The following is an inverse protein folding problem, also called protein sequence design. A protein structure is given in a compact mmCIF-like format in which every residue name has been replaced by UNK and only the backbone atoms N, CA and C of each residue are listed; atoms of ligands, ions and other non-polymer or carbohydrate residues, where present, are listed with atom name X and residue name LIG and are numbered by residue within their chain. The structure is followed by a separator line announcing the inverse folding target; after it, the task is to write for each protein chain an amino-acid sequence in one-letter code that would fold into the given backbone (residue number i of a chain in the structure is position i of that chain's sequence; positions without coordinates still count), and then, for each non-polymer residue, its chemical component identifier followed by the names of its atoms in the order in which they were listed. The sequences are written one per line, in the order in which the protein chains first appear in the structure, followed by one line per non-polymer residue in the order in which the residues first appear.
data_IF_805266095527
#
_entry.id   IF_805266095527
#
_cell.length_a   1.000
_cell.length_b   1.000
_cell.length_c   1.000
_cell.angle_alpha   90.00
_cell.angle_beta   90.00
_cell.angle_gamma   90.00
#
_symmetry.space_group_name_H-M   'P 1'
#
loop_
_entity.id
_entity.type
_entity.pdbx_description
1 polymer ?
#
# COMPACT_ATOMS: atom_id res chain seq x y z
N UNK A 1 -60.20 -8.90 -6.91
CA UNK A 1 -59.66 -9.23 -5.78
C UNK A 1 -59.22 -10.60 -6.14
N UNK A 2 -58.88 -11.69 -6.76
CA UNK A 2 -58.01 -12.45 -6.96
C UNK A 2 -56.67 -12.47 -7.75
N UNK A 3 -56.86 -11.31 -8.95
CA UNK A 3 -55.88 -11.02 -10.16
C UNK A 3 -54.87 -10.29 -9.41
N UNK A 4 -55.41 -9.28 -8.37
CA UNK A 4 -54.61 -8.59 -7.84
C UNK A 4 -53.89 -8.87 -6.79
N UNK A 5 -54.01 -9.65 -5.94
CA UNK A 5 -53.45 -10.52 -5.33
C UNK A 5 -51.68 -11.33 -5.88
N UNK A 6 -52.10 -11.86 -7.06
CA UNK A 6 -51.43 -12.80 -8.17
C UNK A 6 -50.52 -11.74 -8.89
N UNK A 7 -51.02 -10.82 -9.22
CA UNK A 7 -49.76 -9.34 -9.49
C UNK A 7 -48.87 -8.74 -8.26
N UNK A 8 -49.15 -8.35 -7.02
CA UNK A 8 -48.68 -8.32 -5.98
C UNK A 8 -47.47 -9.39 -5.87
N UNK A 9 -48.22 -10.83 -5.28
CA UNK A 9 -46.92 -11.83 -4.95
C UNK A 9 -45.53 -11.64 -6.14
N UNK A 10 -46.14 -11.63 -7.30
CA UNK A 10 -45.18 -11.37 -8.70
C UNK A 10 -44.23 -10.16 -8.38
N UNK A 11 -45.12 -9.27 -8.01
CA UNK A 11 -43.88 -7.83 -8.15
C UNK A 11 -42.92 -8.04 -6.83
N UNK A 12 -43.06 -8.99 -5.65
CA UNK A 12 -42.60 -9.22 -3.96
C UNK A 12 -41.55 -9.72 -4.99
N UNK A 13 -41.54 -11.28 -5.43
CA UNK A 13 -40.53 -12.04 -6.41
C UNK A 13 -39.90 -11.66 -7.10
N UNK A 14 -40.29 -10.49 -7.93
CA UNK A 14 -39.33 -9.95 -8.74
C UNK A 14 -38.26 -9.13 -7.93
N UNK A 15 -39.05 -8.12 -6.66
CA UNK A 15 -38.50 -7.25 -6.29
C UNK A 15 -37.07 -7.90 -5.40
N UNK A 16 -37.06 -9.54 -4.74
CA UNK A 16 -36.59 -10.21 -3.65
C UNK A 16 -35.37 -10.37 -5.05
N UNK A 17 -35.43 -11.18 -6.06
CA UNK A 17 -34.18 -11.26 -6.86
C UNK A 17 -33.75 -10.18 -7.00
N UNK A 18 -34.36 -8.70 -7.73
CA UNK A 18 -33.25 -7.61 -7.85
C UNK A 18 -32.37 -7.18 -6.35
N UNK A 19 -33.30 -7.50 -5.42
CA UNK A 19 -32.45 -6.89 -4.12
C UNK A 19 -31.54 -8.05 -3.75
N UNK A 20 -31.38 -9.42 -4.32
CA UNK A 20 -30.45 -10.40 -3.96
C UNK A 20 -28.98 -10.19 -4.37
N UNK A 21 -28.05 -10.63 -3.50
CA UNK A 21 -26.81 -10.74 -4.45
C UNK A 21 -26.24 -11.21 -5.43
N UNK A 22 -27.08 -12.39 -6.23
CA UNK A 22 -26.64 -12.51 -7.49
C UNK A 22 -27.29 -11.86 -8.53
N UNK A 23 -28.08 -11.02 -8.26
CA UNK A 23 -28.00 -10.01 -8.86
C UNK A 23 -27.41 -8.72 -9.11
N UNK A 24 -26.07 -8.41 -8.53
CA UNK A 24 -24.95 -7.68 -8.37
C UNK A 24 -24.36 -8.11 -9.69
N UNK A 25 -24.03 -6.88 -10.37
CA UNK A 25 -23.12 -7.50 -11.60
C UNK A 25 -21.50 -7.39 -10.99
N UNK A 26 -20.87 -8.44 -11.73
CA UNK A 26 -19.46 -9.48 -10.93
C UNK A 26 -18.44 -8.15 -10.90
N UNK A 27 -18.34 -6.72 -11.50
CA UNK A 27 -17.71 -5.68 -11.77
C UNK A 27 -17.79 -4.68 -10.29
N UNK A 28 -19.12 -4.72 -9.60
CA UNK A 28 -20.15 -4.12 -8.58
C UNK A 28 -19.63 -5.41 -7.67
N UNK A 29 -19.41 -6.12 -7.60
CA UNK A 29 -19.37 -7.38 -6.05
C UNK A 29 -18.41 -7.65 -5.57
N UNK A 30 -18.03 -7.17 -4.72
CA UNK A 30 -16.31 -6.97 -3.79
C UNK A 30 -16.67 -8.79 -3.27
N UNK A 31 -17.90 -9.21 -2.88
CA UNK A 31 -17.80 -10.28 -2.09
C UNK A 31 -17.62 -11.19 -3.53
N UNK A 32 -17.90 -11.21 -4.10
CA UNK A 32 -17.17 -12.43 -5.35
C UNK A 32 -16.40 -11.70 -6.15
N UNK A 33 -15.65 -10.60 -5.93
CA UNK A 33 -14.27 -10.25 -6.58
C UNK A 33 -13.52 -10.75 -5.44
N UNK A 34 -13.18 -10.98 -4.38
CA UNK A 34 -12.57 -11.35 -3.09
C UNK A 34 -12.38 -12.96 -2.92
N UNK A 35 -13.24 -13.21 -3.31
CA UNK A 35 -13.02 -15.15 -3.60
C UNK A 35 -12.44 -15.79 -3.79
N UNK A 36 -11.91 -16.45 -2.86
CA UNK A 36 -10.49 -17.39 -3.52
C UNK A 36 -10.35 -17.83 -4.74
N UNK A 37 -11.44 -19.04 -5.54
CA UNK A 37 -11.12 -19.09 -7.00
C UNK A 37 -10.75 -17.62 -7.67
N UNK A 38 -11.20 -16.32 -7.57
CA UNK A 38 -10.83 -15.21 -7.99
C UNK A 38 -9.38 -14.44 -7.96
N UNK A 39 -8.52 -15.42 -7.00
CA UNK A 39 -7.19 -15.22 -6.60
C UNK A 39 -6.29 -14.71 -8.01
N UNK A 40 -6.62 -15.68 -8.88
CA UNK A 40 -5.55 -15.39 -10.01
C UNK A 40 -5.95 -14.83 -11.06
N UNK A 41 -7.06 -13.60 -11.33
CA UNK A 41 -7.71 -13.25 -11.69
C UNK A 41 -7.41 -11.64 -11.47
N UNK A 42 -7.45 -11.50 -10.34
CA UNK A 42 -7.02 -10.39 -9.21
C UNK A 42 -5.40 -10.32 -9.59
N UNK A 43 -4.47 -11.28 -9.21
CA UNK A 43 -3.24 -11.23 -9.65
C UNK A 43 -2.75 -11.28 -11.17
N UNK A 44 -3.80 -11.27 -12.02
CA UNK A 44 -3.88 -10.84 -13.67
C UNK A 44 -4.10 -9.15 -13.28
N UNK A 45 -5.17 -8.66 -12.79
CA UNK A 45 -5.24 -7.05 -12.56
C UNK A 45 -4.16 -6.41 -12.03
N UNK A 46 -3.68 -7.15 -10.68
CA UNK A 46 -2.66 -6.27 -9.94
C UNK A 46 -1.52 -6.07 -10.93
N UNK A 47 -0.83 -7.02 -11.86
CA UNK A 47 0.37 -7.00 -12.64
C UNK A 47 -0.36 -5.61 -14.14
N UNK A 48 -1.77 -6.07 -14.99
CA UNK A 48 -2.08 -4.91 -15.70
C UNK A 48 -2.36 -3.99 -15.55
N UNK A 49 -2.79 -3.04 -13.92
CA UNK A 49 -3.07 -1.91 -13.56
C UNK A 49 -1.30 -1.23 -13.85
N UNK A 50 -1.03 -1.47 -12.85
CA UNK A 50 0.57 -0.74 -13.36
C UNK A 50 1.68 -0.60 -14.62
N UNK A 51 1.47 -1.90 -15.34
CA UNK A 51 1.52 -1.81 -16.55
C UNK A 51 1.12 -0.74 -17.45
N UNK A 52 -0.31 -0.75 -17.23
CA UNK A 52 -1.36 -0.25 -18.27
C UNK A 52 -1.19 1.28 -17.88
N UNK A 53 -0.75 1.91 -16.98
CA UNK A 53 -0.32 3.24 -16.45
C UNK A 53 1.21 3.33 -16.64
N UNK A 54 2.03 2.53 -16.81
CA UNK A 54 3.39 2.62 -17.52
C UNK A 54 3.71 3.39 -18.34
N UNK A 55 2.50 2.09 -19.31
CA UNK A 55 2.69 2.72 -20.77
C UNK A 55 2.00 3.73 -20.99
N UNK A 56 0.84 4.11 -20.34
CA UNK A 56 0.11 5.59 -21.03
C UNK A 56 1.12 6.65 -20.65
N UNK A 57 2.19 6.52 -19.62
CA UNK A 57 3.03 7.51 -19.58
C UNK A 57 4.05 7.52 -19.92
N UNK A 58 4.03 7.05 -20.86
CA UNK A 58 5.73 6.82 -22.04
C UNK A 58 6.72 6.04 -21.20
N UNK A 59 6.32 5.59 -20.18
CA UNK A 59 7.89 5.00 -19.65
C UNK A 59 8.84 3.93 -20.04
N UNK A 60 9.80 4.24 -20.81
CA UNK A 60 10.15 2.99 -21.54
C UNK A 60 11.58 2.24 -20.94
N UNK A 61 12.01 2.80 -19.85
CA UNK A 61 12.87 2.29 -19.20
C UNK A 61 12.92 2.82 -17.56
N UNK A 62 12.72 1.45 -16.94
CA UNK A 62 12.72 1.70 -15.39
C UNK A 62 14.77 0.99 -13.94
N UNK A 63 14.59 2.01 -13.81
CA UNK A 63 15.93 1.65 -12.94
C UNK A 63 14.90 1.49 -11.58
N UNK A 64 15.42 -0.16 -10.99
CA UNK A 64 14.69 -0.63 -10.01
C UNK A 64 15.95 -0.42 -8.61
N UNK A 65 15.69 -0.14 -7.49
CA UNK A 65 16.22 -0.01 -6.19
C UNK A 65 16.07 -0.76 -5.48
N UNK A 66 16.49 -1.56 -4.50
CA UNK A 66 16.32 -2.03 -3.26
C UNK A 66 17.22 -1.47 -2.11
N UNK A 67 16.55 -1.57 -0.96
CA UNK A 67 17.10 -0.70 0.11
C UNK A 67 16.38 -1.31 1.52
N UNK A 68 16.66 -1.37 2.26
CA UNK A 68 15.83 -1.35 3.89
C UNK A 68 14.61 -0.55 3.95
N UNK A 69 13.51 -0.50 4.03
CA UNK A 69 12.47 0.56 4.93
C UNK A 69 12.60 0.97 5.66
N UNK A 70 13.54 0.01 6.72
CA UNK A 70 13.65 0.98 8.29
C UNK A 70 15.12 1.89 8.44
N UNK A 71 15.65 2.04 6.93
CA UNK A 71 16.77 3.36 6.87
C UNK A 71 16.32 4.74 7.21
N UNK A 72 16.75 5.64 7.87
CA UNK A 72 16.33 7.14 7.46
C UNK A 72 17.47 7.99 7.94
N UNK A 73 17.56 8.95 6.96
CA UNK A 73 18.71 10.00 7.39
C UNK A 73 18.72 10.61 8.26
N UNK A 74 20.37 11.20 8.33
CA UNK A 74 20.95 11.74 9.90
C UNK A 74 19.75 12.34 10.95
N UNK A 75 19.59 13.21 10.47
CA UNK A 75 18.54 14.20 11.15
C UNK A 75 17.55 13.18 11.55
N UNK A 76 16.48 12.64 11.10
CA UNK A 76 15.99 12.04 11.65
C UNK A 76 15.68 11.10 12.38
N UNK A 77 17.00 10.12 12.65
CA UNK A 77 17.85 9.37 13.14
C UNK A 77 18.24 9.68 14.70
N UNK A 78 18.83 11.30 14.04
CA UNK A 78 19.28 12.22 15.58
C UNK A 78 18.24 12.21 16.18
N UNK A 79 16.73 12.89 15.81
CA UNK A 79 15.38 13.09 16.22
C UNK A 79 15.15 11.99 17.29
N UNK A 80 14.71 10.70 16.08
CA UNK A 80 14.46 9.81 17.03
C UNK A 80 15.29 9.38 18.36
N UNK A 81 15.95 9.36 18.61
CA UNK A 81 17.05 8.66 19.50
C UNK A 81 16.97 9.70 20.49
N UNK A 82 17.12 11.28 19.87
CA UNK A 82 17.12 12.42 21.11
C UNK A 82 15.32 12.00 21.96
N UNK A 83 14.38 12.18 20.98
CA UNK A 83 13.01 11.53 21.44
C UNK A 83 13.18 10.35 22.67
N UNK A 84 13.54 9.35 22.05
CA UNK A 84 13.59 8.22 22.65
C UNK A 84 14.58 7.99 24.01
N UNK A 85 15.46 8.76 24.08
CA UNK A 85 16.51 8.88 25.34
C UNK A 85 15.93 9.96 26.49
N UNK A 86 14.75 11.30 26.03
CA UNK A 86 14.43 11.69 26.69
C UNK A 86 12.97 11.10 27.25
N UNK A 87 12.40 10.26 26.78
CA UNK A 87 11.35 9.53 27.04
C UNK A 87 11.83 8.25 27.94
N UNK A 88 12.87 7.90 28.12
CA UNK A 88 13.73 6.80 28.83
C UNK A 88 14.13 7.32 30.17
N UNK A 89 14.44 9.10 30.28
CA UNK A 89 14.54 9.76 31.34
C UNK A 89 13.15 9.65 32.38
N UNK A 90 12.48 9.85 31.37
CA UNK A 90 10.79 10.18 32.56
C UNK A 90 9.83 9.13 32.53
N UNK A 91 10.43 7.95 32.12
CA UNK A 91 9.38 6.28 32.11
C UNK A 91 9.88 5.43 33.42
N UNK A 92 9.00 5.10 33.80
CA UNK A 92 8.92 3.85 35.00
C UNK A 92 9.64 2.40 34.45
N UNK A 93 8.93 2.40 33.50
CA UNK A 93 9.42 1.17 32.44
C UNK A 93 10.45 2.03 31.58
N UNK A 94 11.54 0.90 31.71
CA UNK A 94 12.58 1.05 30.74
C UNK A 94 12.97 0.43 29.85
N UNK A 95 12.48 -0.76 30.21
CA UNK A 95 13.25 -2.41 29.57
C UNK A 95 13.01 -1.71 27.76
N UNK A 96 11.68 -1.77 27.62
CA UNK A 96 11.23 -1.53 26.44
C UNK A 96 12.30 -0.16 25.50
N UNK A 97 11.89 0.46 26.32
CA UNK A 97 12.60 1.81 25.84
C UNK A 97 14.54 1.79 25.71
N UNK A 98 14.41 1.31 26.34
CA UNK A 98 16.41 1.13 26.24
C UNK A 98 16.74 0.03 25.23
N UNK A 99 15.97 -1.18 24.80
CA UNK A 99 16.00 -1.81 23.52
C UNK A 99 15.97 -0.81 22.22
N UNK A 100 14.63 -0.15 22.28
CA UNK A 100 14.27 1.19 21.30
C UNK A 100 15.76 1.69 21.03
N UNK A 101 16.43 2.33 21.93
CA UNK A 101 17.30 3.33 22.12
C UNK A 101 18.45 2.54 21.33
N UNK A 102 18.94 0.91 21.86
CA UNK A 102 20.08 0.52 21.29
C UNK A 102 19.97 0.29 19.58
N UNK A 103 18.96 -0.17 19.62
CA UNK A 103 18.70 -0.57 18.13
C UNK A 103 18.91 0.68 17.06
N UNK A 104 18.08 1.82 17.54
CA UNK A 104 18.42 3.19 16.85
C UNK A 104 20.05 3.94 17.11
N UNK A 105 20.57 3.69 17.92
CA UNK A 105 21.95 3.75 17.78
C UNK A 105 22.76 2.61 16.90
N UNK A 106 22.53 1.58 17.13
CA UNK A 106 23.16 0.64 15.72
C UNK A 106 22.66 0.79 14.48
N UNK A 107 21.88 1.77 14.17
CA UNK A 107 21.35 1.63 12.68
C UNK A 107 22.24 2.86 12.39
N UNK A 108 22.96 3.69 13.52
CA UNK A 108 23.98 5.21 12.55
C UNK A 108 24.67 4.80 11.68
N UNK A 109 25.25 3.76 11.99
CA UNK A 109 26.60 3.06 10.48
C UNK A 109 25.86 2.80 9.27
N UNK A 110 24.77 2.88 9.11
CA UNK A 110 24.11 2.52 8.06
C UNK A 110 23.54 4.08 7.54
N UNK A 111 23.76 5.15 8.17
CA UNK A 111 22.83 6.55 7.85
C UNK A 111 23.02 6.66 6.12
N UNK A 112 24.73 6.31 6.01
CA UNK A 112 25.41 6.89 5.17
C UNK A 112 25.20 6.45 3.36
N UNK A 113 24.40 5.11 3.98
CA UNK A 113 23.61 4.39 2.43
C UNK A 113 22.39 4.83 2.54
N UNK A 114 21.41 5.88 3.26
CA UNK A 114 20.45 6.62 3.14
C UNK A 114 20.40 7.69 2.41
N UNK A 115 22.07 8.12 2.34
CA UNK A 115 22.38 9.38 1.78
C UNK A 115 22.96 9.20 0.12
N UNK A 116 23.68 7.77 0.36
CA UNK A 116 23.76 7.22 -1.12
C UNK A 116 22.93 7.06 -1.84
N UNK A 117 21.84 6.55 -1.26
CA UNK A 117 20.66 6.40 -1.95
C UNK A 117 20.09 7.24 -2.61
N UNK A 118 20.03 8.27 -1.79
CA UNK A 118 19.36 9.96 -2.35
C UNK A 118 20.25 10.37 -3.34
N UNK A 119 21.60 10.50 -3.46
CA UNK A 119 22.53 10.89 -4.10
C UNK A 119 22.39 10.41 -5.71
N UNK A 120 22.45 8.84 -6.00
CA UNK A 120 21.85 7.67 -6.71
C UNK A 120 21.06 8.29 -7.76
N UNK A 121 19.86 8.54 -6.99
CA UNK A 121 18.10 8.53 -7.10
C UNK A 121 18.20 10.11 -7.68
N UNK A 122 18.50 11.17 -7.55
CA UNK A 122 18.86 12.68 -7.95
C UNK A 122 19.37 12.25 -9.26
N UNK A 123 20.98 12.02 -9.45
CA UNK A 123 21.61 11.58 -11.04
C UNK A 123 20.67 10.82 -11.33
N UNK A 124 19.86 9.60 -10.96
CA UNK A 124 19.29 9.04 -11.95
C UNK A 124 18.10 9.99 -12.91
N UNK A 125 17.56 10.45 -11.93
CA UNK A 125 16.20 11.31 -12.14
C UNK A 125 17.10 12.83 -13.23
N UNK A 126 17.91 13.59 -12.67
CA UNK A 126 18.26 14.64 -13.55
C UNK A 126 19.16 13.75 -15.14
N UNK A 127 19.34 13.03 -15.06
CA UNK A 127 19.81 12.54 -16.42
C UNK A 127 18.65 11.99 -17.40
N UNK A 128 17.65 10.97 -17.18
CA UNK A 128 17.01 10.67 -17.36
C UNK A 128 15.45 11.77 -18.28
N UNK A 129 15.87 12.99 -16.94
CA UNK A 129 14.91 14.24 -17.94
C UNK A 129 15.41 15.26 -18.51
N UNK A 130 17.00 14.97 -19.43
CA UNK A 130 17.48 15.88 -20.09
C UNK A 130 17.63 14.83 -21.29
N UNK A 131 17.09 13.53 -21.31
CA UNK A 131 17.43 13.12 -22.79
C UNK A 131 15.59 12.44 -23.13
N UNK A 132 14.95 12.81 -22.48
CA UNK A 132 13.15 12.27 -23.15
C UNK A 132 12.69 13.91 -23.72
#
# INVERSE_FOLDING_TARGET
MTRDRESDDLAQRVQRLVESETYRLAPNDPDFLEHDDLRAVRLQLEYLKPEWTLRQQGIRSTVIVFGSARLQGAEDLERDITVVQQELENSSDKEPLALKLRTLKARRKYVKYYDEARKFSTIVSQKFEEEG
#
